data_IF_323958039900
#
_entry.id   IF_323958039900
#
_cell.length_a   1.000
_cell.length_b   1.000
_cell.length_c   1.000
_cell.angle_alpha   90.00
_cell.angle_beta   90.00
_cell.angle_gamma   90.00
#
_symmetry.space_group_name_H-M   'P 1'
#
loop_
_entity.id
_entity.type
_entity.pdbx_description
1 polymer ?
#
# COMPACT_ATOMS: atom_id res chain seq x y z
N UNK A 1 -6.96 -2.40 -23.10
CA UNK A 1 -7.80 -1.07 -23.73
C UNK A 1 -9.41 -1.05 -23.56
N UNK A 2 -10.33 -1.99 -22.98
CA UNK A 2 -11.97 -2.13 -23.17
C UNK A 2 -12.30 -0.70 -21.58
N UNK A 3 -11.22 -0.62 -21.14
CA UNK A 3 -11.41 0.50 -19.92
C UNK A 3 -11.23 1.90 -20.36
N UNK A 4 -10.42 1.93 -21.43
CA UNK A 4 -10.05 3.16 -21.98
C UNK A 4 -11.01 4.03 -23.18
N UNK A 5 -12.03 2.71 -23.86
CA UNK A 5 -12.84 3.23 -24.42
C UNK A 5 -14.04 4.02 -23.75
N UNK A 6 -14.21 3.64 -22.54
CA UNK A 6 -14.98 4.37 -21.34
C UNK A 6 -14.72 5.04 -20.72
N UNK A 7 -13.51 5.79 -20.54
CA UNK A 7 -13.02 6.59 -19.25
C UNK A 7 -12.77 5.72 -18.11
N UNK A 8 -12.73 4.26 -18.04
CA UNK A 8 -12.68 3.47 -16.79
C UNK A 8 -11.13 3.44 -16.58
N UNK A 9 -10.46 3.79 -15.12
CA UNK A 9 -9.21 3.60 -14.92
C UNK A 9 -9.05 1.69 -14.72
N UNK A 10 -7.81 1.47 -15.28
CA UNK A 10 -7.16 0.21 -14.76
C UNK A 10 -6.67 -0.05 -13.75
N UNK A 11 -6.70 -0.71 -12.58
CA UNK A 11 -5.94 -1.11 -11.56
C UNK A 11 -4.92 -2.45 -11.35
N UNK A 12 -4.29 -3.09 -12.13
CA UNK A 12 -3.45 -4.35 -12.11
C UNK A 12 -2.73 -4.27 -10.87
N UNK A 13 -2.70 -5.58 -10.47
CA UNK A 13 -1.95 -5.61 -8.92
C UNK A 13 -1.02 -6.97 -9.32
N UNK A 14 0.04 -6.74 -8.40
CA UNK A 14 0.78 -7.72 -8.48
C UNK A 14 0.80 -8.77 -7.93
N UNK A 15 0.37 -10.15 -8.50
CA UNK A 15 0.55 -11.43 -7.95
C UNK A 15 2.09 -11.41 -8.03
N UNK A 16 2.12 -12.25 -6.87
CA UNK A 16 3.28 -13.44 -6.32
C UNK A 16 3.31 -14.74 -6.25
N UNK A 17 3.91 -15.63 -6.62
CA UNK A 17 3.49 -17.04 -6.39
C UNK A 17 4.41 -17.19 -4.99
N UNK A 18 4.41 -18.39 -4.35
CA UNK A 18 4.57 -18.40 -2.99
C UNK A 18 6.20 -19.08 -2.74
N UNK A 19 6.74 -19.41 -4.20
CA UNK A 19 8.48 -19.35 -4.15
C UNK A 19 8.95 -18.53 -4.45
N UNK A 20 8.67 -17.21 -4.71
CA UNK A 20 9.50 -16.15 -5.45
C UNK A 20 9.68 -15.37 -4.80
N UNK A 21 11.16 -14.65 -4.99
CA UNK A 21 11.59 -13.23 -3.97
C UNK A 21 10.62 -12.18 -4.31
N UNK A 22 10.23 -11.47 -3.16
CA UNK A 22 9.73 -10.23 -3.28
C UNK A 22 10.86 -9.17 -2.83
N UNK A 23 11.58 -8.58 -3.73
CA UNK A 23 12.17 -7.73 -3.68
C UNK A 23 12.08 -6.33 -5.10
N UNK A 24 12.90 -5.20 -4.06
CA UNK A 24 12.76 -4.08 -5.23
C UNK A 24 13.13 -4.59 -6.63
N UNK A 25 13.85 -5.36 -6.97
CA UNK A 25 14.01 -5.66 -8.49
C UNK A 25 13.18 -6.63 -9.06
N UNK A 26 12.23 -6.95 -8.53
CA UNK A 26 11.22 -7.93 -9.32
C UNK A 26 9.97 -6.86 -9.37
N UNK A 27 9.69 -6.37 -8.19
CA UNK A 27 8.29 -5.30 -8.06
C UNK A 27 8.84 -3.90 -9.45
N UNK A 28 9.86 -3.85 -8.84
CA UNK A 28 10.21 -2.55 -10.21
C UNK A 28 10.00 -3.01 -11.69
N UNK A 29 10.25 -4.35 -11.82
CA UNK A 29 10.22 -4.88 -13.06
C UNK A 29 8.56 -5.00 -13.88
N UNK A 30 8.00 -5.98 -12.59
CA UNK A 30 6.39 -5.88 -12.77
C UNK A 30 5.26 -4.77 -13.05
N UNK A 31 6.08 -3.88 -11.75
CA UNK A 31 5.14 -1.97 -11.98
C UNK A 31 5.37 -1.39 -13.10
N UNK A 32 6.55 -1.37 -13.29
CA UNK A 32 6.90 -0.70 -14.95
C UNK A 32 6.12 -1.21 -15.88
N UNK A 33 6.43 -2.70 -16.10
CA UNK A 33 5.47 -3.04 -17.75
C UNK A 33 3.82 -2.80 -17.44
N UNK A 34 3.57 -3.12 -15.94
CA UNK A 34 2.16 -2.96 -16.35
C UNK A 34 2.06 -1.24 -16.13
N UNK A 35 2.45 -0.28 -15.88
CA UNK A 35 2.38 0.92 -16.00
C UNK A 35 2.83 1.66 -17.64
N UNK A 36 3.97 0.74 -18.46
CA UNK A 36 4.05 1.04 -19.60
C UNK A 36 3.14 0.78 -20.43
N UNK A 37 2.23 -0.55 -20.04
CA UNK A 37 1.23 -1.21 -20.81
C UNK A 37 0.05 -0.02 -20.67
N UNK A 38 -0.09 0.71 -20.25
CA UNK A 38 -1.11 1.80 -19.98
C UNK A 38 -2.03 2.02 -19.06
N UNK A 39 -1.79 1.29 -17.79
CA UNK A 39 -2.27 1.12 -16.71
C UNK A 39 -2.28 2.71 -15.68
N UNK A 40 -3.29 3.01 -15.16
CA UNK A 40 -3.64 4.39 -14.83
C UNK A 40 -2.87 4.25 -12.84
N UNK A 41 -2.94 3.04 -12.37
CA UNK A 41 -3.02 3.47 -10.92
C UNK A 41 -1.91 1.50 -10.77
N UNK A 42 -1.13 1.14 -9.77
CA UNK A 42 -0.27 0.55 -9.84
C UNK A 42 -0.80 -0.09 -8.14
N UNK A 43 -0.82 -1.38 -7.99
CA UNK A 43 -1.20 -2.25 -6.66
C UNK A 43 0.11 -2.85 -6.51
N UNK A 44 0.93 -2.87 -5.61
CA UNK A 44 2.29 -3.84 -5.36
C UNK A 44 2.34 -3.86 -3.69
N UNK A 45 3.09 -4.29 -3.46
CA UNK A 45 3.77 -4.48 -1.75
C UNK A 45 4.68 -3.71 -1.75
N UNK A 46 4.52 -3.34 -0.33
CA UNK A 46 5.74 -2.82 0.35
C UNK A 46 7.21 -3.96 0.87
N UNK A 47 8.25 -3.02 0.41
CA UNK A 47 9.55 -3.87 0.80
C UNK A 47 10.64 -2.85 1.63
N UNK A 48 10.58 -3.60 1.95
CA UNK A 48 11.61 -3.27 3.71
C UNK A 48 13.07 -2.07 2.26
N UNK A 49 13.61 -2.43 1.55
CA UNK A 49 14.54 -1.91 1.19
C UNK A 49 14.13 -1.32 -0.28
N UNK A 50 14.56 -0.31 -0.99
CA UNK A 50 14.88 0.24 -1.83
C UNK A 50 13.43 0.15 -2.24
N UNK A 51 11.91 0.47 -2.02
CA UNK A 51 10.68 1.07 -2.25
C UNK A 51 10.49 2.02 -2.61
N UNK A 52 10.85 3.23 -2.41
CA UNK A 52 11.14 4.74 -3.09
C UNK A 52 11.90 4.56 -3.99
N UNK A 53 12.48 3.59 -4.36
CA UNK A 53 13.31 3.24 -5.83
C UNK A 53 11.95 2.56 -7.27
N UNK A 54 11.03 1.37 -6.09
CA UNK A 54 9.74 1.13 -7.30
C UNK A 54 8.68 2.38 -7.10
N UNK A 55 8.74 3.46 -6.37
CA UNK A 55 8.11 4.59 -6.04
C UNK A 55 8.31 5.46 -7.47
N UNK A 56 9.26 5.99 -7.30
CA UNK A 56 10.10 6.63 -8.30
C UNK A 56 10.22 6.15 -9.60
N UNK A 57 10.60 4.51 -9.81
CA UNK A 57 10.56 4.22 -11.10
C UNK A 57 8.96 4.13 -11.85
N UNK A 58 7.99 4.25 -11.24
CA UNK A 58 6.77 3.72 -12.05
C UNK A 58 6.11 5.29 -12.11
N UNK A 59 5.57 5.08 -13.58
CA UNK A 59 4.91 6.70 -13.80
C UNK A 59 3.67 7.27 -13.59
N UNK A 60 2.84 5.88 -12.38
CA UNK A 60 2.08 6.02 -12.28
C UNK A 60 1.37 6.10 -11.27
N UNK A 61 0.18 6.38 -10.10
CA UNK A 61 0.14 6.17 -8.80
C UNK A 61 0.22 5.04 -8.07
N UNK A 62 1.08 4.41 -7.12
CA UNK A 62 1.04 3.28 -6.69
C UNK A 62 0.34 3.45 -4.75
N UNK A 63 -0.47 2.19 -4.85
CA UNK A 63 -1.10 1.84 -3.80
C UNK A 63 0.08 0.69 -2.75
N UNK A 64 0.08 0.57 -1.78
CA UNK A 64 0.24 -0.41 -0.98
C UNK A 64 -0.87 -1.48 -1.03
N UNK A 65 -0.36 -3.05 -1.09
CA UNK A 65 -1.32 -4.03 -0.82
C UNK A 65 -0.99 -4.11 0.97
N UNK A 66 -2.12 -4.48 2.16
CA UNK A 66 -1.65 -4.36 3.36
C UNK A 66 -0.79 -6.14 3.62
N UNK A 67 -1.09 -7.24 2.37
CA UNK A 67 -0.13 -8.35 3.17
C UNK A 67 -1.11 -9.39 3.85
N UNK A 68 -0.43 -9.91 5.01
CA UNK A 68 -1.02 -10.60 5.94
C UNK A 68 -1.41 -9.77 7.22
N UNK A 69 -2.08 -10.75 7.77
CA UNK A 69 -2.40 -10.01 8.91
C UNK A 69 -0.64 -9.57 10.02
N UNK A 70 -0.66 -8.41 10.26
CA UNK A 70 0.20 -8.35 11.22
C UNK A 70 -0.30 -7.45 12.69
N UNK A 71 0.63 -7.12 13.70
CA UNK A 71 0.21 -6.56 15.03
C UNK A 71 0.13 -4.97 14.39
N UNK A 72 -0.92 -4.41 15.14
CA UNK A 72 -1.74 -3.05 14.07
C UNK A 72 -0.15 -2.22 14.49
N UNK A 73 0.35 -1.73 15.33
CA UNK A 73 1.58 -1.11 15.27
C UNK A 73 2.36 -0.64 14.14
N UNK A 74 2.80 -2.44 13.75
CA UNK A 74 3.59 -2.98 12.63
C UNK A 74 2.32 -2.55 11.12
N UNK A 75 1.09 -2.92 11.27
CA UNK A 75 0.87 -2.48 10.09
C UNK A 75 0.56 -0.72 9.96
N UNK A 76 0.94 0.10 10.94
CA UNK A 76 1.12 1.32 10.76
C UNK A 76 2.33 1.67 10.26
N UNK A 77 3.30 0.70 10.89
CA UNK A 77 4.67 1.39 10.06
C UNK A 77 5.04 1.41 8.93
N UNK A 78 4.39 0.22 8.82
CA UNK A 78 4.38 -0.35 7.03
C UNK A 78 3.64 0.45 6.44
N UNK A 79 2.75 1.09 6.79
CA UNK A 79 1.56 2.39 6.14
C UNK A 79 2.54 3.49 5.84
N UNK A 80 3.40 3.68 7.08
CA UNK A 80 3.96 5.30 7.15
C UNK A 80 5.20 5.61 6.40
N UNK A 81 6.31 4.22 6.74
CA UNK A 81 7.06 4.47 5.57
C UNK A 81 6.74 4.46 4.06
N UNK A 82 5.58 3.42 3.69
CA UNK A 82 5.06 3.67 2.41
C UNK A 82 4.87 4.47 1.71
N UNK A 83 4.05 5.39 2.64
CA UNK A 83 3.56 6.70 2.02
C UNK A 83 4.87 7.84 2.41
N UNK A 84 5.47 7.79 3.27
CA UNK A 84 7.03 8.79 3.10
C UNK A 84 7.91 8.54 1.57
N UNK A 85 8.01 6.83 1.78
CA UNK A 85 8.89 6.87 0.77
C UNK A 85 7.90 6.80 -0.95
N UNK A 86 7.05 7.98 -0.96
CA UNK A 86 6.33 8.02 -2.08
C UNK A 86 4.95 7.17 -3.06
N UNK A 87 4.44 6.34 -1.88
CA UNK A 87 3.57 5.72 -2.37
C UNK A 87 2.50 6.59 -1.88
N UNK A 88 1.25 6.36 -2.97
CA UNK A 88 -0.22 7.28 -2.99
C UNK A 88 -0.91 6.85 -2.18
N UNK A 89 -1.02 5.90 -1.75
CA UNK A 89 -1.89 5.14 -0.48
C UNK A 89 -1.94 3.61 -0.45
N UNK A 90 -2.97 3.00 0.43
CA UNK A 90 -3.04 1.68 0.72
C UNK A 90 -4.21 1.11 0.60
N UNK A 91 -4.32 -0.06 -0.04
CA UNK A 91 -5.28 -0.81 -0.24
C UNK A 91 -5.07 -1.94 0.88
N UNK A 92 -5.32 -1.71 2.30
CA UNK A 92 -5.32 -2.60 3.28
C UNK A 92 -6.79 -3.38 3.47
N UNK A 93 -6.34 -5.04 3.07
CA UNK A 93 -7.81 -5.90 3.65
C UNK A 93 -7.33 -6.25 5.22
N UNK A 94 -7.03 -7.48 5.00
CA UNK A 94 -6.30 -7.95 6.83
C UNK A 94 -5.68 -7.66 7.38
N UNK A 95 -5.75 -6.36 7.46
CA UNK A 95 -4.66 -5.35 8.83
C UNK A 95 -6.03 -4.61 9.13
N UNK A 96 -7.39 -4.36 8.29
CA UNK A 96 -8.33 -3.55 9.00
C UNK A 96 -8.66 -4.53 9.51
N UNK A 97 -9.82 -5.92 8.42
CA UNK A 97 -11.07 -6.88 9.09
C UNK A 97 -10.75 -7.54 10.00
N UNK A 98 -9.50 -8.14 10.21
CA UNK A 98 -8.68 -9.44 11.22
C UNK A 98 -8.27 -8.18 12.36
N UNK A 99 -8.51 -7.01 12.52
CA UNK A 99 -7.72 -6.00 13.58
C UNK A 99 -9.20 -6.32 14.93
N UNK A 100 -8.72 -6.36 15.96
CA UNK A 100 -9.14 -6.13 17.26
C UNK A 100 -10.64 -5.12 17.04
N UNK A 101 -10.26 -3.84 16.61
CA UNK A 101 -10.92 -3.05 16.17
C UNK A 101 -10.90 -2.17 14.82
N UNK A 102 -11.70 -2.61 13.90
CA UNK A 102 -11.23 -2.38 12.28
C UNK A 102 -11.48 -1.08 12.47
N UNK A 103 -12.53 -0.33 12.70
CA UNK A 103 -13.25 1.43 12.99
C UNK A 103 -11.67 2.22 13.23
N UNK A 104 -11.38 1.74 14.37
CA UNK A 104 -10.36 2.34 15.26
C UNK A 104 -8.77 2.02 14.29
N UNK A 105 -8.65 1.04 13.54
CA UNK A 105 -7.39 0.82 12.57
C UNK A 105 -7.58 1.78 11.50
N UNK A 106 -9.11 2.07 10.81
CA UNK A 106 -9.52 2.82 9.48
C UNK A 106 -8.89 4.34 10.28
N UNK A 107 -9.28 4.50 11.05
CA UNK A 107 -9.08 6.26 11.32
C UNK A 107 -7.70 6.40 11.74
N UNK A 108 -6.92 4.94 12.21
CA UNK A 108 -5.40 5.20 12.46
C UNK A 108 -4.53 5.36 10.92
N UNK A 109 -5.15 4.69 10.15
CA UNK A 109 -4.75 3.97 8.76
C UNK A 109 -4.88 5.43 7.84
N UNK A 110 -6.24 6.00 8.69
CA UNK A 110 -6.76 7.53 7.98
C UNK A 110 -5.72 8.52 8.01
N UNK A 111 -4.86 8.72 9.38
CA UNK A 111 -4.17 9.33 10.23
C UNK A 111 -3.11 9.66 9.26
N UNK A 112 -2.26 8.65 8.66
CA UNK A 112 -1.16 8.08 8.16
C UNK A 112 -1.18 8.86 7.03
N UNK A 113 -2.37 8.54 6.36
CA UNK A 113 -2.43 8.69 4.73
C UNK A 113 -2.78 9.93 4.52
N UNK A 114 -3.51 10.85 4.72
CA UNK A 114 -4.07 11.96 4.53
C UNK A 114 -3.71 13.10 5.72
N UNK A 115 -3.03 12.86 6.54
CA UNK A 115 -2.47 13.56 7.77
C UNK A 115 -1.66 14.04 7.93
N UNK A 116 -0.42 13.06 7.28
CA UNK A 116 1.19 12.45 7.71
C UNK A 116 1.37 12.61 8.73
N UNK A 117 0.33 11.87 9.40
CA UNK A 117 0.43 11.75 11.12
C UNK A 117 1.80 10.48 11.18
N UNK A 118 2.44 10.41 12.17
CA UNK A 118 3.49 9.09 12.52
C UNK A 118 2.75 8.15 12.70
N UNK A 119 3.63 6.93 12.70
CA UNK A 119 3.47 5.12 13.18
C UNK A 119 2.73 6.02 14.40
N UNK A 120 3.75 5.93 15.43
CA UNK A 120 3.32 6.63 16.89
C UNK A 120 2.11 7.04 16.72
N UNK A 121 1.92 8.13 16.72
CA UNK A 121 0.48 8.99 16.91
C UNK A 121 -0.90 7.71 16.18
N UNK A 122 -0.29 7.81 14.70
CA UNK A 122 -1.66 6.99 14.28
C UNK A 122 -1.91 5.78 16.10
N UNK A 123 -1.10 5.15 15.92
CA UNK A 123 -0.77 3.90 16.92
C UNK A 123 -1.79 4.02 18.09
N UNK A 124 -1.72 5.86 18.72
CA UNK A 124 -2.37 6.19 19.88
C UNK A 124 -3.50 6.35 19.94
N UNK A 125 -3.78 7.26 18.49
CA UNK A 125 -4.88 7.57 18.18
C UNK A 125 -6.06 6.10 17.98
N UNK A 126 -5.41 4.77 17.05
CA UNK A 126 -6.31 3.51 17.66
C UNK A 126 -6.11 3.09 18.76
N UNK A 127 -5.47 3.74 19.75
CA UNK A 127 -5.87 2.90 21.13
C UNK A 127 -6.35 3.59 21.53
N UNK A 128 -6.87 4.97 21.28
CA UNK A 128 -8.07 5.81 22.18
C UNK A 128 -9.30 5.68 22.05
N UNK A 129 -9.37 5.32 20.40
CA UNK A 129 -10.55 4.45 20.21
C UNK A 129 -10.83 3.11 19.71
N UNK A 130 -10.40 2.18 20.21
CA UNK A 130 -10.38 1.20 20.51
C UNK A 130 -11.27 1.05 21.89
N UNK A 131 -12.86 -0.17 21.15
CA UNK A 131 -13.66 -0.21 22.32
C UNK A 131 -14.13 -1.30 22.15
#
# INVERSE_FOLDING_TARGET
EAGLRVGHPIMPVTGVGTDMARDQRYFSLATRIAAEMGAQIIKTYYVDKGFERIAAGCPVPIVIAGGKKLPEREALEMCYQAIDQGASGVDMGRNIFQSEDPVAMIKAVHAVVHHNETAERAYELFLSEKG
#
